data_IF_456231474690
#
_entry.id   IF_456231474690
#
_cell.length_a   1.000
_cell.length_b   1.000
_cell.length_c   1.000
_cell.angle_alpha   90.00
_cell.angle_beta   90.00
_cell.angle_gamma   90.00
#
_symmetry.space_group_name_H-M   'P 1'
#
loop_
_entity.id
_entity.type
_entity.pdbx_description
1 polymer ?
#
# COMPACT_ATOMS: atom_id res chain seq x y z
N UNK A 1 -7.58 -19.70 3.41
CA UNK A 1 -8.11 -18.44 3.60
C UNK A 1 -7.71 -16.99 3.77
N UNK A 2 -6.89 -16.85 5.33
CA UNK A 2 -6.02 -15.53 5.26
C UNK A 2 -4.99 -15.26 4.59
N UNK A 3 -3.88 -15.68 3.81
CA UNK A 3 -3.21 -15.72 2.42
C UNK A 3 -3.86 -15.60 1.32
N UNK A 4 -4.73 -16.22 1.00
CA UNK A 4 -5.58 -15.76 -0.38
C UNK A 4 -5.77 -14.49 -0.16
N UNK A 5 -6.91 -13.87 1.02
CA UNK A 5 -7.25 -12.44 1.00
C UNK A 5 -6.14 -11.49 0.93
N UNK A 6 -5.15 -11.77 1.71
CA UNK A 6 -3.73 -11.04 1.82
C UNK A 6 -3.06 -10.68 0.31
N UNK A 7 -2.95 -12.07 -0.29
CA UNK A 7 -2.96 -11.89 -1.64
C UNK A 7 -3.55 -10.79 -2.74
N UNK A 8 -4.88 -11.39 -2.52
CA UNK A 8 -5.70 -10.50 -3.61
C UNK A 8 -5.51 -8.73 -3.63
N UNK A 9 -5.72 -8.88 -1.54
CA UNK A 9 -4.88 -7.22 -1.11
C UNK A 9 -4.07 -6.47 -2.43
N UNK A 10 -2.58 -7.13 -2.35
CA UNK A 10 -1.38 -6.80 -2.23
C UNK A 10 -1.32 -6.95 -3.97
N UNK A 11 -2.08 -7.65 -4.81
CA UNK A 11 -2.15 -7.23 -6.19
C UNK A 11 -3.31 -6.28 -6.67
N UNK A 12 -4.08 -5.80 -5.76
CA UNK A 12 -4.98 -5.09 -6.26
C UNK A 12 -3.91 -3.55 -6.17
N UNK A 13 -3.35 -3.22 -4.89
CA UNK A 13 -2.74 -2.18 -4.56
C UNK A 13 -1.59 -2.66 -5.56
N UNK A 14 -0.83 -3.19 -6.03
CA UNK A 14 -0.26 -3.01 -6.97
C UNK A 14 -0.45 -2.93 -8.27
N UNK A 15 -1.16 -2.97 -8.87
CA UNK A 15 -2.02 -2.58 -10.10
C UNK A 15 -2.96 -1.42 -9.88
N UNK A 16 -3.37 -0.57 -8.96
CA UNK A 16 -3.87 0.86 -8.65
C UNK A 16 -2.65 1.49 -8.78
N UNK A 17 -1.42 1.01 -8.62
CA UNK A 17 -0.20 2.06 -8.01
C UNK A 17 0.44 1.75 -9.81
N UNK A 18 0.31 0.99 -10.61
CA UNK A 18 0.89 0.78 -11.55
C UNK A 18 -0.15 2.19 -12.44
N UNK A 19 -1.25 2.14 -12.45
CA UNK A 19 -2.15 2.15 -13.07
C UNK A 19 -2.04 4.18 -13.03
N UNK A 20 -2.40 4.61 -11.71
CA UNK A 20 -1.87 5.99 -11.04
C UNK A 20 -0.23 6.24 -12.06
N UNK A 21 0.40 5.47 -11.85
CA UNK A 21 1.76 5.95 -12.47
C UNK A 21 1.45 5.90 -13.88
N UNK A 22 0.99 5.07 -14.77
CA UNK A 22 0.74 5.15 -15.68
C UNK A 22 0.09 6.30 -16.40
N UNK A 23 -1.17 6.60 -15.99
CA UNK A 23 -1.38 7.72 -16.14
C UNK A 23 -0.89 9.09 -15.58
N UNK A 24 -0.26 9.29 -14.49
CA UNK A 24 0.26 10.18 -13.95
C UNK A 24 -1.03 11.02 -12.83
N UNK A 25 -1.86 9.83 -12.15
CA UNK A 25 -2.95 10.37 -11.46
C UNK A 25 -3.00 9.88 -10.09
N UNK A 26 -2.55 11.81 -9.88
CA UNK A 26 -2.55 12.04 -8.15
C UNK A 26 -3.39 11.42 -7.68
N UNK A 27 -4.59 11.25 -7.75
CA UNK A 27 -6.01 11.20 -7.27
C UNK A 27 -5.76 9.70 -6.70
N UNK A 28 -5.79 8.93 -7.81
CA UNK A 28 -5.61 7.42 -7.62
C UNK A 28 -4.86 7.02 -6.98
N UNK A 29 -3.16 7.71 -7.19
CA UNK A 29 -1.72 7.54 -5.99
C UNK A 29 -2.22 7.69 -5.00
N UNK A 30 -3.39 8.75 -4.36
CA UNK A 30 -3.46 8.85 -2.52
C UNK A 30 -5.16 7.65 -2.26
N UNK A 31 -5.64 7.00 -3.15
CA UNK A 31 -6.02 6.04 -2.82
C UNK A 31 -5.21 4.87 -2.32
N UNK A 32 -3.66 4.71 -3.26
CA UNK A 32 -3.21 3.53 -2.80
C UNK A 32 -2.75 3.50 -1.32
N UNK A 33 -2.29 4.73 -1.17
CA UNK A 33 -1.21 5.07 0.27
C UNK A 33 -2.75 4.75 1.10
N UNK A 34 -3.95 5.10 0.91
CA UNK A 34 -5.37 4.97 1.83
C UNK A 34 -5.69 3.07 2.18
N UNK A 35 -5.58 2.59 1.09
CA UNK A 35 -5.64 0.86 1.02
C UNK A 35 -4.46 0.38 1.53
N UNK A 36 -3.25 0.60 1.19
CA UNK A 36 -2.54 0.51 1.89
C UNK A 36 -2.00 -0.12 3.49
N UNK A 37 -2.74 0.36 4.33
CA UNK A 37 -3.11 0.41 5.80
C UNK A 37 -3.68 -1.28 5.94
N UNK A 38 -4.85 -1.65 4.94
CA UNK A 38 -5.55 -2.36 4.95
C UNK A 38 -4.59 -3.53 4.44
N UNK A 39 -3.36 -4.10 3.68
CA UNK A 39 -2.35 -4.58 3.61
C UNK A 39 -1.53 -5.32 4.89
N UNK A 40 -1.30 -3.88 5.50
CA UNK A 40 -1.01 -4.24 6.96
C UNK A 40 -1.27 -4.62 7.86
N UNK A 41 -3.24 -4.29 8.44
CA UNK A 41 -3.79 -4.86 9.18
C UNK A 41 -4.28 -6.46 9.19
N UNK A 42 -4.01 -6.31 7.97
CA UNK A 42 -4.24 -8.51 7.41
C UNK A 42 -3.20 -9.09 7.49
N UNK A 43 -1.90 -8.75 7.23
CA UNK A 43 -0.53 -9.02 7.42
C UNK A 43 -0.59 -9.52 9.70
N UNK A 44 -0.75 -8.33 10.17
CA UNK A 44 -0.81 -8.35 11.53
C UNK A 44 -2.23 -9.50 12.05
N UNK A 45 -3.02 -9.34 11.29
CA UNK A 45 -3.87 -10.90 11.75
C UNK A 45 -3.38 -12.24 11.40
N UNK A 46 -2.86 -11.99 10.52
CA UNK A 46 -2.27 -13.49 9.74
C UNK A 46 -1.12 -13.51 10.50
N UNK A 47 -0.45 -13.08 10.87
CA UNK A 47 0.68 -13.49 12.03
C UNK A 47 0.11 -13.69 13.50
N UNK A 48 -0.79 -13.25 14.08
CA UNK A 48 -1.49 -13.98 15.03
C UNK A 48 -1.96 -15.05 14.94
N UNK A 49 -2.49 -15.50 13.78
CA UNK A 49 -3.19 -16.81 13.84
C UNK A 49 -2.26 -17.57 13.59
N UNK A 50 -1.03 -17.50 12.79
CA UNK A 50 -0.03 -17.89 12.72
C UNK A 50 0.88 -18.59 13.94
N UNK A 51 0.97 -17.34 15.08
CA UNK A 51 1.29 -17.93 16.03
C UNK A 51 0.36 -18.94 17.04
N UNK A 52 -1.13 -18.47 16.95
CA UNK A 52 -1.92 -19.34 17.13
C UNK A 52 -1.56 -20.97 16.99
N UNK A 53 -1.48 -20.97 15.43
CA UNK A 53 -1.37 -22.78 15.72
C UNK A 53 -0.04 -23.35 16.17
N UNK A 54 1.35 -22.43 16.13
CA UNK A 54 2.41 -22.37 16.62
C UNK A 54 2.29 -23.24 18.25
N UNK A 55 1.54 -22.51 19.40
CA UNK A 55 1.32 -22.87 20.04
C UNK A 55 0.46 -23.55 20.55
N UNK A 56 -0.82 -23.66 19.59
CA UNK A 56 -1.81 -25.22 19.81
C UNK A 56 -0.74 -26.71 19.47
N UNK A 57 -0.38 -26.43 18.67
CA UNK A 57 0.36 -27.59 18.62
C UNK A 57 2.43 -27.47 17.34
N UNK A 58 3.29 -27.52 18.45
CA UNK A 58 4.24 -26.94 18.21
C UNK A 58 5.10 -28.02 16.66
N UNK A 59 4.52 -28.99 16.38
CA UNK A 59 4.41 -29.46 14.94
C UNK A 59 4.63 -28.53 13.84
N UNK A 60 3.71 -27.85 13.87
CA UNK A 60 2.85 -26.69 13.21
C UNK A 60 4.53 -25.56 12.59
N UNK A 61 5.35 -25.05 13.29
CA UNK A 61 6.12 -24.37 13.70
C UNK A 61 6.89 -24.30 12.05
N UNK A 62 7.43 -25.22 11.62
CA UNK A 62 8.39 -25.04 10.03
C UNK A 62 7.34 -24.75 9.50
N UNK A 63 6.11 -25.13 8.59
CA UNK A 63 4.88 -24.97 8.18
C UNK A 63 4.36 -23.37 8.51
N UNK A 64 4.14 -23.01 9.39
CA UNK A 64 3.60 -21.76 10.06
C UNK A 64 4.82 -20.45 9.74
N UNK A 65 6.20 -20.95 9.92
CA UNK A 65 7.00 -19.94 9.57
C UNK A 65 7.14 -19.97 7.98
N UNK A 66 7.07 -20.76 7.27
CA UNK A 66 6.97 -20.58 5.63
C UNK A 66 5.74 -19.71 5.13
N UNK A 67 4.92 -20.09 5.84
CA UNK A 67 3.97 -18.70 5.63
C UNK A 67 3.90 -17.29 5.77
N UNK A 68 4.65 -17.16 7.06
CA UNK A 68 5.26 -15.65 7.87
C UNK A 68 5.89 -15.21 6.80
N UNK A 69 6.64 -16.14 6.15
CA UNK A 69 7.79 -15.23 4.69
C UNK A 69 7.10 -14.76 3.46
N UNK A 70 5.79 -16.15 2.96
CA UNK A 70 5.14 -15.66 2.12
C UNK A 70 4.18 -14.47 2.88
N UNK A 71 3.61 -14.39 3.78
CA UNK A 71 3.05 -13.06 4.34
C UNK A 71 3.51 -12.06 3.97
N UNK A 72 4.81 -12.04 5.03
CA UNK A 72 6.27 -10.80 4.73
C UNK A 72 6.89 -10.28 3.07
N UNK A 73 6.57 -11.37 2.07
CA UNK A 73 6.43 -11.10 0.53
C UNK A 73 5.17 -10.39 0.47
N UNK A 74 4.25 -10.78 1.15
CA UNK A 74 2.85 -9.90 0.27
C UNK A 74 3.13 -8.88 0.77
N UNK A 75 3.37 -8.05 2.22
CA UNK A 75 3.39 -6.83 2.97
C UNK A 75 4.61 -6.09 1.94
N UNK A 76 5.49 -6.65 1.52
CA UNK A 76 6.55 -5.50 0.75
C UNK A 76 6.32 -5.37 -0.33
N UNK A 77 4.89 -6.41 -0.96
CA UNK A 77 4.85 -5.53 -1.80
C UNK A 77 3.70 -4.27 -2.18
N UNK A 78 2.94 -4.41 -0.86
CA UNK A 78 2.22 -3.67 -0.53
C UNK A 78 3.43 -2.07 -0.65
N UNK A 79 4.00 -2.09 0.14
CA UNK A 79 4.78 -1.14 0.68
C UNK A 79 5.26 -0.83 -0.39
N UNK A 80 5.77 -1.59 -1.62
CA UNK A 80 6.39 -1.04 -2.76
C UNK A 80 5.52 -0.47 -3.73
N UNK A 81 4.28 -0.74 -3.38
CA UNK A 81 3.54 -0.27 -4.28
C UNK A 81 2.84 1.26 -3.54
N UNK A 82 3.14 1.26 -2.36
CA UNK A 82 2.94 2.50 -2.00
C UNK A 82 3.96 3.36 -2.40
N UNK A 83 5.20 3.19 -2.56
CA UNK A 83 5.90 3.90 -2.74
C UNK A 83 6.36 4.59 -4.26
N UNK A 84 5.80 3.66 -5.23
CA UNK A 84 5.47 4.00 -6.43
C UNK A 84 4.09 5.22 -6.48
N UNK A 85 3.28 5.39 -5.42
CA UNK A 85 2.64 6.01 -5.68
C UNK A 85 2.74 7.36 -5.34
N UNK A 86 3.83 6.94 -3.63
CA UNK A 86 4.73 8.44 -3.47
C UNK A 86 5.27 9.28 -4.50
N UNK A 87 6.10 8.40 -5.44
CA UNK A 87 6.87 8.47 -6.77
C UNK A 87 5.50 9.53 -7.87
N UNK A 88 4.17 9.37 -7.78
CA UNK A 88 3.76 9.50 -8.84
C UNK A 88 3.82 11.07 -8.32
N UNK A 89 3.08 10.89 -7.03
CA UNK A 89 2.57 12.44 -6.21
C UNK A 89 3.65 13.38 -6.48
N UNK A 90 4.94 13.01 -6.49
CA UNK A 90 6.51 13.89 -6.45
C UNK A 90 6.50 14.13 -7.44
N UNK A 91 6.27 13.42 -8.39
CA UNK A 91 6.68 13.77 -10.53
C UNK A 91 5.81 14.65 -10.99
N UNK A 92 4.48 14.09 -10.73
CA UNK A 92 3.27 15.45 -10.72
C UNK A 92 3.34 17.15 -10.15
N UNK A 93 3.14 16.86 -8.76
CA UNK A 93 3.24 17.63 -8.22
C UNK A 93 4.46 18.45 -8.06
N UNK A 94 6.01 17.88 -8.28
CA UNK A 94 7.20 18.82 -7.54
C UNK A 94 7.24 18.93 -6.19
N UNK A 95 6.54 17.93 -5.15
CA UNK A 95 6.37 18.23 -3.87
C UNK A 95 6.59 17.02 -3.16
N UNK A 96 7.52 17.20 -2.52
CA UNK A 96 7.98 15.45 -1.31
C UNK A 96 7.12 15.05 -0.35
N UNK A 97 6.37 14.41 -0.74
CA UNK A 97 5.74 13.95 0.26
C UNK A 97 6.01 13.28 1.00
N UNK A 98 6.99 12.34 0.91
CA UNK A 98 7.49 11.24 1.59
C UNK A 98 7.16 11.26 3.19
N UNK A 99 7.42 12.31 4.02
CA UNK A 99 7.42 12.50 5.39
C UNK A 99 6.27 13.24 5.73
N UNK A 100 5.14 13.21 5.07
CA UNK A 100 4.15 14.18 5.98
C UNK A 100 2.72 12.88 5.53
N UNK A 101 1.65 13.64 6.99
CA UNK A 101 0.69 12.35 7.47
C UNK A 101 -0.04 12.41 5.68
N UNK A 102 -1.04 11.31 5.44
CA UNK A 102 -2.09 11.35 4.31
C UNK A 102 -2.55 12.44 4.49
N UNK A 103 -3.41 12.66 5.49
CA UNK A 103 -4.08 14.35 5.61
C UNK A 103 -3.67 15.31 4.86
N UNK A 104 -2.37 15.42 4.87
CA UNK A 104 -1.28 16.92 4.79
C UNK A 104 -1.13 16.56 3.19
N UNK A 105 -0.50 15.80 2.69
CA UNK A 105 -0.90 14.89 1.19
C UNK A 105 -1.73 15.55 0.46
N UNK A 106 -3.03 15.14 1.10
CA UNK A 106 -4.53 15.47 0.74
C UNK A 106 -4.96 16.74 0.09
N UNK A 107 -4.78 17.90 1.68
CA UNK A 107 -4.80 19.42 1.71
C UNK A 107 -3.63 19.89 0.20
N UNK A 108 -2.49 19.06 0.38
CA UNK A 108 -1.75 19.52 -0.95
C UNK A 108 -1.89 19.72 -2.22
N UNK A 109 -2.05 18.23 -2.56
CA UNK A 109 -2.96 17.74 -4.00
C UNK A 109 -4.16 18.73 -3.94
N UNK A 110 -5.61 18.76 -3.01
CA UNK A 110 -6.38 19.83 -3.20
C UNK A 110 -6.51 21.13 -3.80
N UNK A 111 -5.20 21.74 -2.83
CA UNK A 111 -4.76 23.01 -2.86
C UNK A 111 -4.34 23.29 -4.35
N UNK A 112 -3.41 22.23 -4.70
CA UNK A 112 -2.45 22.45 -5.93
C UNK A 112 -3.56 22.50 -7.51
N UNK A 113 -4.79 21.76 -6.91
CA UNK A 113 -5.35 21.32 -8.37
C UNK A 113 -6.61 22.85 -8.28
N UNK A 114 -6.70 23.47 -6.88
CA UNK A 114 -7.08 24.95 -6.61
C UNK A 114 -6.03 25.99 -7.14
N UNK A 115 -5.28 25.83 -6.99
CA UNK A 115 -4.44 26.92 -7.45
C UNK A 115 -3.94 26.65 -9.22
N UNK A 116 -4.11 25.79 -9.82
CA UNK A 116 -4.31 25.27 -10.88
C UNK A 116 -5.49 25.45 -12.18
N UNK A 117 -5.83 26.98 -12.01
CA UNK A 117 -7.11 26.97 -13.18
C UNK A 117 -5.84 27.45 -14.46
N UNK A 118 -5.99 26.78 -14.85
CA UNK A 118 -5.21 27.03 -16.79
C UNK A 118 -4.97 28.43 -16.81
N UNK A 119 -3.64 28.91 -17.00
CA UNK A 119 -3.72 30.30 -18.20
C UNK A 119 -3.17 28.85 -19.28
N UNK A 120 -3.95 28.92 -20.55
CA UNK A 120 -3.99 28.49 -21.66
C UNK A 120 -2.48 28.66 -22.47
N UNK A 121 -2.21 28.14 -22.83
CA UNK A 121 -1.17 28.78 -24.25
C UNK A 121 -0.56 27.36 -25.16
#
# INVERSE_FOLDING_TARGET
PPMRHMGELARRLLNKALDAFARMDVTAALEVEREDLAVDQEYEAVLRQLVTYMMEDPRTITWALNLVWAARALERIGDHSKNIAEYVIYLVQGKDVRHVSIEERERQVQGAEAAGGTPAA
#
